data_IF_040602721850
#
_entry.id   IF_040602721850
#
_cell.length_a   1.000
_cell.length_b   1.000
_cell.length_c   1.000
_cell.angle_alpha   90.00
_cell.angle_beta   90.00
_cell.angle_gamma   90.00
#
_symmetry.space_group_name_H-M   'P 1'
#
loop_
_entity.id
_entity.type
_entity.pdbx_description
1 polymer ?
#
# COMPACT_ATOMS: atom_id res chain seq x y z
N UNK A 1 5.23 2.35 22.55
CA UNK A 1 5.09 1.75 21.35
C UNK A 1 3.76 1.89 20.54
N UNK A 2 2.55 1.72 21.17
CA UNK A 2 1.87 1.61 19.74
C UNK A 2 1.51 3.22 19.52
N UNK A 3 1.61 4.12 20.73
CA UNK A 3 1.76 5.56 19.79
C UNK A 3 2.60 5.85 18.78
N UNK A 4 3.60 5.72 18.44
CA UNK A 4 5.21 5.84 17.78
C UNK A 4 4.64 4.99 16.35
N UNK A 5 3.59 3.35 16.76
CA UNK A 5 3.45 2.92 15.37
C UNK A 5 2.56 3.74 14.94
N UNK A 6 0.91 3.84 15.32
CA UNK A 6 0.22 5.00 14.95
C UNK A 6 1.15 6.27 14.20
N UNK A 7 1.52 6.63 15.02
CA UNK A 7 1.89 8.30 14.51
C UNK A 7 2.93 8.01 13.30
N UNK A 8 3.89 6.78 13.53
CA UNK A 8 4.92 6.43 12.05
C UNK A 8 3.90 5.98 10.60
N UNK A 9 3.01 4.97 11.53
CA UNK A 9 2.51 4.50 10.08
C UNK A 9 1.17 5.65 8.96
N UNK A 10 0.34 5.86 10.35
CA UNK A 10 -0.51 6.69 9.73
C UNK A 10 -1.52 8.00 10.43
N UNK A 11 -0.71 8.58 11.34
CA UNK A 11 -0.07 10.12 11.99
C UNK A 11 -0.03 10.75 10.78
N UNK A 12 -0.14 12.11 11.12
CA UNK A 12 0.30 13.30 10.67
C UNK A 12 2.05 13.83 10.77
N UNK A 13 2.92 13.21 9.78
CA UNK A 13 3.97 13.32 9.69
C UNK A 13 5.01 15.15 9.34
N UNK A 14 4.17 15.52 8.77
CA UNK A 14 4.49 17.18 8.19
C UNK A 14 2.98 17.42 7.57
N UNK A 15 3.20 19.11 7.41
CA UNK A 15 2.80 19.45 6.27
C UNK A 15 3.72 20.16 5.45
N UNK A 16 2.75 19.54 4.02
CA UNK A 16 3.59 20.24 2.87
C UNK A 16 2.56 21.31 2.05
N UNK A 17 3.56 22.78 2.35
CA UNK A 17 2.74 23.38 0.89
C UNK A 17 3.55 23.98 0.02
N UNK A 18 2.78 23.43 -0.96
CA UNK A 18 3.73 23.83 -2.65
C UNK A 18 2.79 25.06 -3.23
N UNK A 19 4.03 26.10 -3.38
CA UNK A 19 3.33 27.26 -4.03
C UNK A 19 3.46 26.82 -6.05
N UNK A 20 2.27 26.55 -6.52
CA UNK A 20 1.91 26.52 -7.82
C UNK A 20 2.39 27.48 -8.42
N UNK A 21 2.75 27.86 -8.76
CA UNK A 21 3.12 29.07 -10.28
C UNK A 21 2.33 28.70 -11.85
N UNK A 22 2.11 27.58 -12.01
CA UNK A 22 1.44 27.41 -13.14
C UNK A 22 -0.46 26.94 -13.14
N UNK A 23 -1.20 27.43 -12.17
CA UNK A 23 -2.55 27.62 -12.45
C UNK A 23 -3.14 28.68 -13.40
N UNK A 24 -3.82 28.09 -13.88
CA UNK A 24 -4.55 28.78 -14.75
C UNK A 24 -5.04 30.10 -14.45
N UNK A 25 -5.29 31.25 -14.65
CA UNK A 25 -5.28 32.47 -14.52
C UNK A 25 -6.35 33.05 -13.66
N UNK A 26 -7.25 32.30 -13.87
CA UNK A 26 -9.07 31.81 -13.72
C UNK A 26 -8.99 31.14 -12.01
N UNK A 27 -7.90 30.38 -11.80
CA UNK A 27 -7.87 29.68 -10.87
C UNK A 27 -7.20 30.63 -9.98
N UNK A 28 -7.63 31.13 -8.72
CA UNK A 28 -6.69 31.35 -8.01
C UNK A 28 -5.49 31.03 -7.24
N UNK A 29 -4.60 31.84 -7.10
CA UNK A 29 -3.48 31.83 -6.10
C UNK A 29 -3.67 30.69 -5.16
N UNK A 30 -3.42 29.44 -4.87
CA UNK A 30 -4.27 28.48 -4.10
C UNK A 30 -3.16 27.57 -4.05
N UNK A 31 -2.91 28.03 -2.44
CA UNK A 31 -1.47 27.35 -2.10
C UNK A 31 -2.22 25.55 -1.76
N UNK A 32 -1.48 25.07 -2.23
CA UNK A 32 -1.89 23.27 -1.96
C UNK A 32 -1.26 22.64 -0.89
N UNK A 33 -1.70 22.78 -0.09
CA UNK A 33 -1.50 22.05 1.26
C UNK A 33 -1.70 20.45 1.47
N UNK A 34 -1.11 20.08 1.72
CA UNK A 34 -0.81 18.05 1.25
C UNK A 34 -0.36 17.74 3.25
N UNK A 35 -1.28 17.02 3.85
CA UNK A 35 -0.83 16.10 4.84
C UNK A 35 0.23 15.10 4.47
N UNK A 36 1.05 14.44 5.48
CA UNK A 36 2.26 13.67 4.68
C UNK A 36 1.67 12.68 5.96
N UNK A 37 1.59 11.25 5.93
CA UNK A 37 1.43 10.17 6.55
C UNK A 37 2.70 9.56 6.20
N UNK A 38 2.79 8.15 7.17
CA UNK A 38 4.20 7.18 6.70
C UNK A 38 3.59 6.62 5.40
N UNK A 39 2.23 5.87 5.52
CA UNK A 39 2.00 5.19 4.47
C UNK A 39 1.57 6.09 3.64
N UNK A 40 1.50 5.45 1.93
CA UNK A 40 1.47 6.25 0.79
C UNK A 40 -0.36 5.66 0.55
N UNK A 41 -0.99 6.84 0.21
CA UNK A 41 -2.12 6.42 0.02
C UNK A 41 -3.02 7.23 -1.76
N UNK A 42 -3.71 7.08 -2.26
CA UNK A 42 -4.33 7.43 -3.80
C UNK A 42 -4.88 8.33 -3.39
N UNK A 43 -4.58 9.89 -4.39
CA UNK A 43 -4.34 11.01 -3.95
C UNK A 43 -4.03 11.47 -2.88
N UNK A 44 -3.14 11.19 -1.92
CA UNK A 44 -3.42 11.64 -0.53
C UNK A 44 -4.48 11.61 0.18
N UNK A 45 -5.80 11.12 -0.19
CA UNK A 45 -6.98 10.97 0.67
C UNK A 45 -6.89 10.64 2.00
N UNK A 46 -6.25 9.40 2.17
CA UNK A 46 -6.05 8.56 3.45
C UNK A 46 -7.81 8.40 4.10
N UNK A 47 -8.08 7.13 3.06
CA UNK A 47 -9.44 7.16 3.45
C UNK A 47 -9.58 5.78 4.33
N UNK A 48 -8.32 5.49 5.32
CA UNK A 48 -8.56 4.50 5.98
C UNK A 48 -8.56 4.83 7.33
N UNK A 49 -9.51 3.80 8.51
CA UNK A 49 -9.68 4.45 9.82
C UNK A 49 -8.46 3.35 10.34
N UNK A 50 -8.00 4.05 12.14
CA UNK A 50 -7.47 2.44 12.85
C UNK A 50 -8.63 2.62 14.07
N UNK A 51 -8.73 1.27 14.24
CA UNK A 51 -9.84 0.98 15.52
C UNK A 51 -8.61 0.37 16.11
N UNK A 52 -8.66 0.59 17.59
CA UNK A 52 -7.75 -0.18 18.66
C UNK A 52 -8.31 -1.30 19.09
N UNK A 53 -8.88 -2.26 19.35
CA UNK A 53 -9.61 -3.37 20.64
C UNK A 53 -8.82 -3.79 21.68
N UNK A 54 -8.66 -3.45 22.74
CA UNK A 54 -8.10 -3.30 24.13
C UNK A 54 -8.51 -4.33 24.87
N UNK A 55 -8.35 -5.48 25.18
CA UNK A 55 -8.37 -6.29 26.32
C UNK A 55 -7.94 -5.91 27.66
N UNK A 56 -8.65 -6.78 28.60
CA UNK A 56 -8.05 -6.58 30.38
C UNK A 56 -6.92 -6.88 30.36
N UNK A 57 -6.47 -6.50 31.33
CA UNK A 57 -4.93 -6.55 32.28
C UNK A 57 -3.79 -5.90 31.27
N UNK A 58 -4.12 -4.83 30.54
CA UNK A 58 -3.54 -3.57 29.76
C UNK A 58 -3.38 -2.44 30.20
N UNK A 59 -2.33 -1.87 29.92
CA UNK A 59 -1.68 -0.24 30.00
C UNK A 59 -3.30 0.95 30.56
N UNK A 60 -4.18 0.48 29.62
CA UNK A 60 -5.41 1.24 29.43
C UNK A 60 -6.70 0.18 29.64
N UNK A 61 -7.78 0.74 30.43
CA UNK A 61 -8.93 0.48 30.39
C UNK A 61 -9.23 -0.61 28.98
N UNK A 62 -9.94 -1.63 28.99
CA UNK A 62 -10.82 -2.55 28.31
C UNK A 62 -11.62 -1.56 27.37
N UNK A 63 -11.41 -2.07 26.31
CA UNK A 63 -12.36 -1.05 25.13
C UNK A 63 -12.31 -0.95 23.76
N UNK A 64 -12.94 -0.20 22.79
CA UNK A 64 -13.16 0.14 21.53
C UNK A 64 -12.56 1.46 21.43
N UNK A 65 -11.31 1.81 20.90
CA UNK A 65 -10.83 2.79 20.75
C UNK A 65 -10.71 3.74 19.30
N UNK A 66 -10.59 4.64 18.45
CA UNK A 66 -10.95 5.22 17.75
C UNK A 66 -9.19 6.05 17.35
N UNK A 67 -8.55 6.17 16.42
CA UNK A 67 -6.96 6.77 16.07
C UNK A 67 -7.41 8.18 15.83
N UNK A 68 -8.02 9.05 16.51
CA UNK A 68 -7.64 10.32 15.35
C UNK A 68 -6.18 11.13 15.29
N UNK A 69 -6.34 10.55 14.15
CA UNK A 69 -4.44 11.42 13.59
C UNK A 69 -4.25 12.57 13.93
N UNK A 70 -5.40 13.84 13.51
CA UNK A 70 -5.47 14.51 13.31
C UNK A 70 -4.87 15.24 14.81
N UNK A 71 -5.21 14.83 15.93
CA UNK A 71 -5.19 14.81 17.51
C UNK A 71 -3.86 14.08 17.43
N UNK A 72 -3.23 12.99 17.08
CA UNK A 72 -2.13 12.18 17.82
C UNK A 72 -2.79 11.59 19.26
N UNK A 73 -4.65 11.03 19.09
CA UNK A 73 -4.99 10.73 20.09
C UNK A 73 -5.56 9.25 20.09
N UNK A 74 -5.98 8.54 21.26
CA UNK A 74 -7.18 7.73 21.30
C UNK A 74 -8.22 8.00 21.82
N UNK A 75 -9.56 7.82 21.15
CA UNK A 75 -10.76 8.01 21.34
C UNK A 75 -11.43 6.93 21.60
N UNK A 76 -11.84 6.78 23.02
CA UNK A 76 -12.69 5.69 23.30
C UNK A 76 -13.91 5.67 23.62
N UNK A 77 -14.25 4.53 21.86
CA UNK A 77 -15.59 4.60 21.72
C UNK A 77 -16.89 3.56 22.43
N UNK A 78 -16.03 2.17 22.66
CA UNK A 78 -17.03 1.62 24.10
C UNK A 78 -15.80 1.42 25.08
N UNK A 79 -16.72 0.61 26.15
CA UNK A 79 -15.89 0.60 27.42
C UNK A 79 -16.41 -1.07 27.33
N UNK A 80 -15.53 -1.99 28.18
CA UNK A 80 -15.52 -3.19 28.19
C UNK A 80 -14.58 -4.12 27.08
N UNK A 81 -14.19 -5.17 27.55
CA UNK A 81 -13.22 -5.95 26.71
C UNK A 81 -14.50 -6.93 25.46
N UNK A 82 -13.96 -6.50 24.30
CA UNK A 82 -14.29 -6.92 22.83
C UNK A 82 -13.40 -7.62 22.02
N UNK A 83 -12.37 -8.38 23.13
CA UNK A 83 -11.19 -9.02 21.97
C UNK A 83 -12.20 -10.41 21.80
N UNK A 84 -12.94 -11.40 22.61
CA UNK A 84 -13.34 -12.66 22.37
C UNK A 84 -14.24 -12.39 20.75
N UNK A 85 -14.90 -11.55 20.54
CA UNK A 85 -15.69 -11.26 19.44
C UNK A 85 -14.96 -11.47 18.25
N UNK A 86 -13.39 -10.56 18.22
CA UNK A 86 -12.44 -10.45 17.36
C UNK A 86 -11.93 -11.67 17.18
N UNK A 87 -11.27 -12.66 18.31
CA UNK A 87 -10.95 -13.47 18.49
C UNK A 87 -11.77 -14.77 17.58
N UNK A 88 -13.05 -14.86 17.67
CA UNK A 88 -14.53 -15.18 17.05
C UNK A 88 -14.52 -15.15 15.75
N UNK A 89 -14.42 -13.92 15.18
CA UNK A 89 -14.37 -13.72 13.88
C UNK A 89 -12.93 -13.96 13.23
N UNK A 90 -11.77 -14.28 13.61
CA UNK A 90 -10.86 -14.74 12.94
C UNK A 90 -9.58 -15.97 13.38
N UNK A 91 -10.17 -16.65 12.64
CA UNK A 91 -9.70 -18.19 13.05
C UNK A 91 -8.34 -18.79 12.52
N UNK A 92 -7.68 -17.74 13.17
CA UNK A 92 -5.78 -17.79 13.36
C UNK A 92 -5.10 -17.66 14.52
N UNK A 93 -4.25 -18.89 14.74
CA UNK A 93 -3.64 -18.79 16.29
C UNK A 93 -3.25 -17.71 16.77
N UNK A 94 -2.46 -16.96 15.76
CA UNK A 94 -1.87 -15.40 16.71
C UNK A 94 -3.23 -14.31 17.10
N UNK A 95 -4.13 -14.37 16.31
CA UNK A 95 -5.58 -13.71 16.95
C UNK A 95 -5.92 -14.67 18.27
N UNK A 96 -6.15 -16.19 18.13
CA UNK A 96 -6.56 -16.35 19.60
C UNK A 96 -5.62 -16.26 20.61
N UNK A 97 -4.47 -16.02 20.25
CA UNK A 97 -3.02 -15.58 21.36
C UNK A 97 -3.86 -14.46 21.90
N UNK A 98 -3.77 -13.43 21.12
CA UNK A 98 -3.75 -11.67 21.26
C UNK A 98 -4.81 -11.13 22.40
N UNK A 99 -4.23 -10.34 23.08
CA UNK A 99 -5.58 -9.73 23.90
C UNK A 99 -5.77 -8.32 23.29
N UNK A 100 -5.40 -7.96 22.41
CA UNK A 100 -5.54 -6.47 21.39
C UNK A 100 -5.15 -6.65 19.92
N UNK A 101 -5.87 -6.13 19.09
CA UNK A 101 -6.08 -6.08 17.95
C UNK A 101 -6.03 -4.49 17.48
N UNK A 102 -5.80 -4.19 16.20
CA UNK A 102 -6.01 -3.05 15.34
C UNK A 102 -6.75 -3.68 14.09
N UNK A 103 -8.13 -2.76 14.32
CA UNK A 103 -8.92 -2.88 13.11
C UNK A 103 -8.86 -2.40 11.93
N UNK A 104 -8.37 -2.53 10.93
CA UNK A 104 -8.31 -1.33 9.71
C UNK A 104 -9.23 -1.42 8.77
N UNK A 105 -9.81 -0.21 8.77
CA UNK A 105 -11.00 0.23 8.09
C UNK A 105 -11.11 1.07 6.86
N UNK A 106 -11.96 0.83 6.29
CA UNK A 106 -12.19 2.04 4.75
C UNK A 106 -13.14 2.81 5.25
N UNK A 107 -13.27 4.01 5.05
CA UNK A 107 -14.33 5.06 4.89
C UNK A 107 -14.43 5.39 3.32
N UNK A 108 -15.84 4.81 2.89
CA UNK A 108 -16.02 4.92 1.64
C UNK A 108 -15.87 6.28 0.60
N UNK A 109 -16.44 7.08 1.20
CA UNK A 109 -16.12 8.85 1.25
C UNK A 109 -15.72 9.85 1.11
N UNK A 110 -14.76 8.93 1.66
CA UNK A 110 -13.44 9.87 2.17
C UNK A 110 -12.60 9.83 0.50
N UNK A 111 -12.30 8.64 -0.15
CA UNK A 111 -12.15 8.71 -1.22
C UNK A 111 -12.78 8.62 -3.05
N UNK A 112 -14.21 8.21 -2.64
CA UNK A 112 -15.29 7.83 -3.53
C UNK A 112 -15.48 9.54 -4.14
N UNK A 113 -15.65 10.59 -3.52
CA UNK A 113 -15.91 11.59 -4.13
C UNK A 113 -14.91 12.24 -5.50
N UNK A 114 -13.48 11.80 -5.08
CA UNK A 114 -12.80 11.73 -6.43
C UNK A 114 -12.47 10.91 -7.28
N UNK A 115 -12.87 8.98 -6.84
CA UNK A 115 -12.39 8.30 -7.27
C UNK A 115 -13.21 7.64 -7.76
N UNK A 116 -14.98 7.95 -7.79
CA UNK A 116 -15.99 7.28 -7.85
C UNK A 116 -15.93 5.81 -8.15
N UNK A 117 -16.43 5.21 -8.99
CA UNK A 117 -16.44 3.51 -8.56
C UNK A 117 -14.99 2.80 -8.63
N UNK A 118 -13.89 3.68 -8.77
CA UNK A 118 -12.60 3.27 -8.22
C UNK A 118 -12.03 3.49 -7.06
N UNK A 119 -12.96 3.93 -5.77
CA UNK A 119 -12.22 4.39 -4.96
C UNK A 119 -12.14 2.62 -3.75
N UNK A 120 -13.12 2.00 -3.97
CA UNK A 120 -12.84 0.26 -3.42
C UNK A 120 -11.59 0.07 -4.09
N UNK A 121 -11.05 -0.17 -4.88
CA UNK A 121 -9.80 -0.74 -5.70
C UNK A 121 -8.88 0.17 -5.02
N UNK A 122 -8.72 1.93 -5.37
CA UNK A 122 -7.47 2.71 -4.43
C UNK A 122 -7.84 2.06 -2.89
N UNK A 123 -8.85 2.18 -2.45
CA UNK A 123 -8.42 2.02 -0.80
C UNK A 123 -8.26 0.43 -0.21
N UNK A 124 -8.50 -0.63 -1.42
CA UNK A 124 -7.76 -1.86 -0.70
C UNK A 124 -6.23 -1.79 -0.99
N UNK A 125 -5.95 -1.24 -1.99
CA UNK A 125 -4.25 -1.13 -2.29
C UNK A 125 -3.60 -0.43 -1.19
N UNK A 126 -4.54 0.89 -0.37
CA UNK A 126 -3.65 1.82 0.30
C UNK A 126 -4.04 1.09 2.00
N UNK A 127 -4.92 -0.12 2.05
CA UNK A 127 -4.52 -0.97 3.32
C UNK A 127 -3.48 -1.81 3.18
N UNK A 128 -2.59 -2.41 1.50
CA UNK A 128 -1.97 -2.60 1.94
C UNK A 128 -0.48 -2.16 2.20
N UNK A 129 -0.77 -1.10 1.57
CA UNK A 129 0.17 0.28 1.98
C UNK A 129 0.41 0.51 3.39
N UNK A 130 -0.65 0.66 4.10
CA UNK A 130 -0.11 0.54 5.47
C UNK A 130 0.22 -0.30 6.36
N UNK A 131 -0.35 -2.08 6.16
CA UNK A 131 -0.10 -2.96 6.68
C UNK A 131 1.54 -3.21 6.02
N UNK A 132 1.93 -2.40 5.04
CA UNK A 132 3.39 -2.36 4.61
C UNK A 132 4.07 -1.96 5.61
N UNK A 133 3.98 -0.97 5.74
CA UNK A 133 4.62 0.21 6.79
C UNK A 133 4.41 -0.02 8.35
N UNK A 134 3.50 -0.55 8.58
CA UNK A 134 3.49 -1.33 10.01
C UNK A 134 4.22 -2.63 10.15
N UNK A 135 4.63 -3.32 9.24
CA UNK A 135 5.30 -4.29 8.88
C UNK A 135 7.08 -4.45 9.16
N UNK A 136 7.44 -2.95 8.15
CA UNK A 136 8.23 -2.51 8.56
C UNK A 136 8.85 -1.91 9.96
N UNK A 137 7.92 -1.20 10.13
CA UNK A 137 7.64 -0.28 11.70
C UNK A 137 7.67 -1.23 12.58
N UNK A 138 6.99 -2.30 12.79
CA UNK A 138 7.49 -3.66 13.65
C UNK A 138 8.60 -4.68 13.42
N UNK A 139 9.35 -4.95 12.04
CA UNK A 139 10.47 -5.45 12.22
C UNK A 139 11.81 -4.12 12.68
N UNK A 140 11.42 -2.98 12.41
CA UNK A 140 12.93 -2.25 12.94
C UNK A 140 12.83 -2.37 15.09
N UNK A 141 11.53 -2.58 15.49
CA UNK A 141 11.94 -2.78 16.75
C UNK A 141 11.55 -4.42 17.26
N UNK A 142 11.75 -4.86 15.91
CA UNK A 142 11.54 -6.63 16.37
C UNK A 142 10.63 -7.05 16.87
N UNK A 143 9.38 -6.39 16.55
CA UNK A 143 8.05 -6.42 17.23
C UNK A 143 7.60 -7.37 15.45
N UNK A 144 6.93 -8.60 15.45
CA UNK A 144 6.59 -9.29 14.79
C UNK A 144 4.91 -9.04 14.61
N UNK A 145 4.81 -8.72 13.47
CA UNK A 145 3.72 -7.63 12.23
C UNK A 145 2.92 -8.74 12.01
N UNK A 146 1.47 -9.41 11.83
CA UNK A 146 0.54 -10.27 11.13
C UNK A 146 -0.21 -9.56 10.26
N UNK A 147 -0.73 -10.09 9.41
CA UNK A 147 -1.48 -9.15 8.78
C UNK A 147 -2.68 -10.19 8.27
N UNK A 148 -3.73 -9.90 9.01
CA UNK A 148 -4.79 -11.08 8.97
C UNK A 148 -6.01 -10.52 8.25
N UNK A 149 -6.33 -11.16 6.78
CA UNK A 149 -6.84 -10.56 5.71
C UNK A 149 -8.84 -11.40 5.65
N UNK A 150 -8.24 -12.84 6.70
CA UNK A 150 -8.93 -13.43 6.19
C UNK A 150 -10.17 -13.61 7.68
N UNK A 151 -11.37 -13.12 7.65
CA UNK A 151 -12.04 -13.11 9.13
C UNK A 151 -13.55 -12.74 7.97
N UNK A 152 -14.63 -13.10 9.54
CA UNK A 152 -15.82 -13.05 9.51
C UNK A 152 -16.28 -11.13 8.95
N UNK A 153 -15.82 -10.73 8.15
CA UNK A 153 -16.86 -9.00 7.85
C UNK A 153 -17.35 -8.73 8.99
N UNK A 154 -19.00 -9.31 9.22
CA UNK A 154 -19.89 -8.95 9.26
C UNK A 154 -19.46 -8.69 11.15
N UNK A 155 -19.20 -10.52 11.81
CA UNK A 155 -18.84 -10.10 13.10
C UNK A 155 -17.58 -8.70 13.26
N UNK A 156 -16.90 -8.32 12.73
CA UNK A 156 -16.35 -7.14 13.29
C UNK A 156 -16.68 -5.90 12.93
N UNK A 157 -17.27 -5.64 11.96
CA UNK A 157 -18.25 -4.35 11.71
C UNK A 157 -19.25 -4.27 12.93
N UNK A 158 -20.00 -5.43 13.69
CA UNK A 158 -20.64 -5.57 14.43
C UNK A 158 -19.97 -5.17 15.91
N UNK A 159 -19.01 -5.23 15.90
CA UNK A 159 -17.70 -5.40 16.85
C UNK A 159 -17.36 -4.02 16.85
N UNK A 160 -16.98 -3.25 16.27
CA UNK A 160 -16.97 -1.72 16.33
C UNK A 160 -18.44 -1.05 15.90
N UNK A 161 -19.43 -2.14 15.76
CA UNK A 161 -21.11 -0.94 15.51
C UNK A 161 -20.39 0.26 14.23
N UNK A 162 -20.35 -0.81 13.04
CA UNK A 162 -19.97 0.45 11.89
C UNK A 162 -21.55 0.37 11.19
N UNK A 163 -21.39 1.43 10.75
CA UNK A 163 -22.65 1.92 9.32
C UNK A 163 -22.30 1.44 8.18
N UNK A 164 -22.68 0.17 7.94
CA UNK A 164 -21.57 -0.74 7.16
C UNK A 164 -21.93 -0.35 5.50
N UNK A 165 -23.01 0.81 5.12
CA UNK A 165 -22.89 1.77 4.07
C UNK A 165 -22.01 2.28 4.13
N UNK A 166 -21.37 3.24 4.95
CA UNK A 166 -20.36 4.07 4.86
C UNK A 166 -18.86 3.59 5.34
N UNK A 167 -18.34 2.78 5.91
CA UNK A 167 -17.11 2.20 6.33
C UNK A 167 -17.42 0.61 7.00
N UNK A 168 -16.31 0.14 6.60
CA UNK A 168 -15.79 -1.64 6.78
C UNK A 168 -14.42 -1.97 7.24
N UNK A 169 -14.50 -3.42 7.83
CA UNK A 169 -13.27 -3.67 8.05
C UNK A 169 -12.77 -4.03 7.30
N UNK A 170 -11.60 -4.13 6.51
CA UNK A 170 -10.63 -4.52 5.74
C UNK A 170 -9.61 -5.41 6.49
N UNK A 171 -8.94 -5.17 7.26
CA UNK A 171 -7.36 -5.70 7.58
C UNK A 171 -7.51 -6.17 9.22
N UNK A 172 -6.95 -6.72 10.13
CA UNK A 172 -7.00 -7.11 11.14
C UNK A 172 -5.35 -7.46 11.52
N UNK A 173 -4.49 -6.92 12.53
CA UNK A 173 -3.58 -6.63 13.34
C UNK A 173 -3.32 -7.05 14.49
N UNK A 174 -2.91 -8.47 14.68
CA UNK A 174 -3.16 -8.94 16.04
C UNK A 174 -1.71 -7.83 16.52
N UNK A 175 -2.39 -7.59 17.83
CA UNK A 175 -0.79 -6.69 18.99
C UNK A 175 -0.33 -7.74 20.02
N UNK A 176 1.03 -8.46 19.79
CA UNK A 176 1.52 -9.10 20.73
C UNK A 176 1.94 -7.94 21.67
N UNK A 177 1.14 -8.13 22.85
CA UNK A 177 0.95 -7.03 24.08
C UNK A 177 1.34 -8.04 25.55
N UNK A 178 2.36 -6.95 26.23
CA UNK A 178 2.85 -7.74 27.42
C UNK A 178 1.72 -7.02 28.38
N UNK A 179 1.17 -7.91 29.67
CA UNK A 179 0.63 -7.17 30.82
C UNK A 179 1.21 -6.43 31.20
N UNK A 180 -0.25 -5.08 31.27
CA UNK A 180 0.14 -3.69 32.03
C UNK A 180 1.55 -4.26 33.17
N UNK A 181 2.46 -3.24 33.78
CA UNK A 181 2.72 -3.36 35.36
C UNK A 181 1.73 -4.17 36.66
N UNK A 182 2.22 -5.18 36.77
CA UNK A 182 2.22 -5.31 37.76
C UNK A 182 0.87 -4.67 39.01
N UNK A 183 -0.18 -5.41 39.17
CA UNK A 183 -0.84 -3.93 39.70
C UNK A 183 -1.85 -3.13 39.67
N UNK A 184 -1.31 -2.72 38.04
CA UNK A 184 -2.09 -1.64 37.66
C UNK A 184 -3.32 -2.30 37.28
N UNK A 185 -4.40 -1.33 37.64
CA UNK A 185 -5.97 -1.51 37.38
C UNK A 185 -5.84 -0.27 36.96
N UNK A 186 -6.19 0.30 35.50
CA UNK A 186 -6.38 1.71 35.12
C UNK A 186 -7.90 1.87 35.65
N UNK A 187 -8.16 3.25 35.95
CA UNK A 187 -9.40 3.85 36.82
C UNK A 187 -10.67 3.59 35.67
N UNK A 188 -11.17 2.91 36.23
CA UNK A 188 -12.96 2.03 35.55
C UNK A 188 -13.73 3.47 35.68
N UNK A 189 -13.76 4.70 34.56
CA UNK A 189 -14.52 5.90 34.57
C UNK A 189 -16.17 4.75 33.81
N UNK A 190 -16.96 5.05 34.44
CA UNK A 190 -18.54 4.51 34.22
C UNK A 190 -18.62 5.84 33.06
N UNK A 191 -18.36 6.15 31.82
CA UNK A 191 -18.45 6.56 30.63
C UNK A 191 -19.83 5.88 30.04
N UNK A 192 -20.71 6.81 29.69
CA UNK A 192 -21.87 6.35 28.91
C UNK A 192 -21.34 5.61 27.53
N UNK A 193 -21.51 4.77 27.12
CA UNK A 193 -21.07 4.22 25.73
C UNK A 193 -21.66 5.55 24.51
N UNK A 194 -20.61 6.57 24.27
CA UNK A 194 -20.72 7.40 23.40
C UNK A 194 -20.18 7.37 22.72
N UNK A 195 -20.76 7.22 21.04
CA UNK A 195 -20.57 6.84 19.98
C UNK A 195 -20.49 8.73 19.27
N UNK A 196 -19.21 8.81 19.50
CA UNK A 196 -19.13 9.66 18.26
C UNK A 196 -19.41 9.74 17.19
N UNK A 197 -20.68 10.18 16.66
CA UNK A 197 -20.88 10.00 15.32
C UNK A 197 -20.26 10.68 14.31
N UNK A 198 -19.21 10.64 13.60
CA UNK A 198 -18.34 10.57 13.07
C UNK A 198 -18.75 11.72 11.85
N UNK A 199 -18.49 13.04 12.25
CA UNK A 199 -18.85 14.02 11.80
C UNK A 199 -18.66 14.36 10.26
N UNK A 200 -19.69 14.30 9.18
CA UNK A 200 -18.95 13.96 8.05
C UNK A 200 -19.13 15.34 7.48
N UNK A 201 -18.45 16.75 7.05
CA UNK A 201 -18.62 17.86 6.43
C UNK A 201 -18.64 18.13 5.57
N UNK A 202 -18.81 17.07 4.68
CA UNK A 202 -19.51 17.19 3.33
C UNK A 202 -20.73 17.25 3.36
N UNK A 203 -21.46 18.69 2.63
CA UNK A 203 -22.86 19.21 2.18
C UNK A 203 -23.67 18.06 1.55
N UNK A 204 -22.94 16.86 0.54
CA UNK A 204 -23.56 16.07 -0.38
C UNK A 204 -22.66 14.83 0.22
N UNK A 205 -23.32 13.36 0.73
CA UNK A 205 -21.92 12.49 0.60
C UNK A 205 -23.27 11.59 -0.46
N UNK A 206 -22.77 10.94 -2.04
CA UNK A 206 -22.76 10.47 -2.64
C UNK A 206 -22.54 8.86 -2.88
N UNK A 207 -23.34 7.92 -2.90
CA UNK A 207 -22.83 6.49 -2.68
C UNK A 207 -22.96 5.77 -3.94
N UNK A 208 -22.22 4.74 -4.21
CA UNK A 208 -21.83 4.66 -5.44
C UNK A 208 -21.90 3.33 -5.24
N UNK A 209 -23.07 2.75 -6.20
CA UNK A 209 -23.63 1.39 -6.06
C UNK A 209 -21.91 0.27 -6.19
N UNK A 210 -21.32 0.41 -7.26
CA UNK A 210 -20.23 -0.47 -7.86
C UNK A 210 -19.51 -0.76 -6.58
N UNK A 211 -18.97 0.29 -5.91
CA UNK A 211 -18.20 0.06 -4.37
C UNK A 211 -18.88 -0.41 -3.42
N UNK A 212 -20.19 -0.93 -3.77
CA UNK A 212 -20.93 -1.14 -2.73
C UNK A 212 -20.94 -2.62 -2.77
N UNK A 213 -21.41 -3.27 -4.25
CA UNK A 213 -21.62 -4.19 -4.74
C UNK A 213 -19.79 -4.86 -4.66
N UNK A 214 -18.82 -4.15 -5.35
CA UNK A 214 -17.87 -5.15 -5.01
C UNK A 214 -17.10 -5.28 -3.70
N UNK A 215 -17.79 -4.84 -2.76
CA UNK A 215 -17.33 -4.48 -1.45
C UNK A 215 -18.40 -5.81 -0.88
N UNK A 216 -19.51 -6.30 -1.08
CA UNK A 216 -20.14 -7.16 -0.28
C UNK A 216 -19.69 -8.26 -1.06
N UNK A 217 -19.52 -8.40 -2.23
CA UNK A 217 -18.79 -9.84 -3.42
C UNK A 217 -17.54 -10.06 -2.78
N UNK A 218 -16.91 -9.39 -1.87
CA UNK A 218 -15.78 -9.56 -1.39
C UNK A 218 -15.66 -9.72 0.12
N UNK A 219 -16.91 -9.75 0.64
CA UNK A 219 -16.86 -10.50 2.69
C UNK A 219 -17.00 -11.69 2.24
N UNK A 220 -16.54 -12.45 3.22
CA UNK A 220 -16.58 -13.66 3.83
C UNK A 220 -17.58 -13.69 5.24
N UNK A 221 -18.36 -14.61 5.06
CA UNK A 221 -19.00 -14.87 6.03
C UNK A 221 -19.74 -16.82 5.96
N UNK A 222 -19.08 -16.85 6.79
CA UNK A 222 -19.49 -18.49 7.03
C UNK A 222 -19.52 -19.34 5.81
N UNK A 223 -18.50 -19.48 4.71
CA UNK A 223 -17.71 -20.47 3.97
C UNK A 223 -16.62 -20.90 4.30
N UNK A 224 -16.44 -21.82 3.73
CA UNK A 224 -15.11 -22.63 4.60
C UNK A 224 -13.96 -21.80 3.42
N UNK A 225 -12.75 -21.77 3.96
CA UNK A 225 -11.97 -20.79 3.65
C UNK A 225 -11.25 -21.86 2.77
N UNK A 226 -10.62 -21.20 1.20
CA UNK A 226 -9.51 -22.07 0.96
C UNK A 226 -8.52 -22.36 1.17
N UNK A 227 -8.18 -23.91 0.79
CA UNK A 227 -6.86 -23.84 1.78
C UNK A 227 -5.76 -23.39 1.06
N UNK A 228 -4.69 -23.07 1.72
CA UNK A 228 -3.34 -22.06 1.34
C UNK A 228 -2.57 -22.62 -0.39
N UNK A 229 -3.02 -24.09 -0.13
CA UNK A 229 -2.40 -24.86 -1.64
C UNK A 229 -3.32 -24.09 -2.26
N UNK A 230 -4.31 -23.94 -2.11
CA UNK A 230 -5.01 -23.55 -3.32
C UNK A 230 -5.14 -22.11 -3.91
N UNK A 231 -5.19 -21.23 -2.79
CA UNK A 231 -4.89 -19.51 -2.92
C UNK A 231 -3.50 -19.44 -3.81
N UNK A 232 -1.87 -20.56 -3.37
CA UNK A 232 -0.82 -20.93 -3.79
C UNK A 232 -0.84 -20.64 -5.40
N UNK A 233 -2.09 -21.62 -5.93
CA UNK A 233 -2.06 -21.27 -7.61
C UNK A 233 -2.35 -20.44 -8.35
N UNK A 234 -2.87 -19.09 -7.52
CA UNK A 234 -2.69 -18.04 -8.23
C UNK A 234 -1.37 -17.36 -7.71
N UNK A 235 -0.34 -17.93 -7.84
CA UNK A 235 1.24 -17.38 -7.64
C UNK A 235 1.75 -17.10 -9.19
N UNK A 236 2.46 -15.84 -9.17
CA UNK A 236 2.30 -15.60 -10.42
C UNK A 236 3.69 -16.38 -11.19
N UNK A 237 4.55 -17.19 -9.90
CA UNK A 237 5.85 -17.81 -10.83
C UNK A 237 5.34 -19.45 -11.36
N UNK A 238 3.68 -19.30 -10.73
CA UNK A 238 3.10 -20.60 -11.69
C UNK A 238 2.44 -19.92 -12.75
N UNK A 239 2.54 -18.91 -13.52
CA UNK A 239 2.20 -18.65 -14.90
C UNK A 239 2.35 -19.55 -15.38
N UNK A 240 1.52 -19.57 -16.81
CA UNK A 240 2.55 -20.77 -18.13
C UNK A 240 3.42 -19.68 -18.40
N UNK A 241 4.92 -20.24 -18.70
CA UNK A 241 6.13 -19.93 -18.98
C UNK A 241 5.46 -19.05 -20.41
N UNK A 242 4.99 -18.15 -20.59
CA UNK A 242 4.96 -17.37 -21.82
C UNK A 242 6.10 -16.94 -22.59
N UNK A 243 6.04 -16.91 -23.82
CA UNK A 243 7.19 -17.13 -24.30
C UNK A 243 8.06 -15.32 -24.52
N UNK A 244 8.53 -15.30 -23.21
CA UNK A 244 9.42 -14.36 -22.55
C UNK A 244 10.92 -14.54 -22.79
N UNK A 245 11.64 -13.85 -23.22
CA UNK A 245 12.93 -13.18 -23.27
C UNK A 245 13.76 -14.70 -23.71
N UNK A 246 13.90 -14.05 -25.29
CA UNK A 246 14.86 -14.80 -26.27
C UNK A 246 15.98 -13.64 -26.13
N UNK A 247 16.44 -12.77 -25.44
CA UNK A 247 17.28 -11.74 -25.02
C UNK A 247 18.47 -12.51 -24.15
N UNK A 248 19.67 -11.78 -23.99
CA UNK A 248 20.64 -12.12 -22.73
C UNK A 248 20.11 -11.10 -21.84
N UNK A 249 20.53 -11.66 -20.39
CA UNK A 249 19.75 -11.59 -19.09
C UNK A 249 20.96 -10.20 -18.88
N UNK A 250 20.47 -9.16 -18.49
CA UNK A 250 21.09 -7.91 -17.77
C UNK A 250 21.29 -8.12 -16.09
N UNK A 251 22.35 -9.06 -15.84
CA UNK A 251 22.76 -9.00 -14.64
C UNK A 251 23.02 -7.62 -13.82
N UNK A 252 21.91 -7.47 -12.72
CA UNK A 252 22.27 -6.12 -11.69
C UNK A 252 23.47 -6.15 -10.74
N UNK A 253 24.55 -5.07 -10.77
CA UNK A 253 25.50 -4.65 -10.03
C UNK A 253 24.95 -5.68 -8.54
N UNK A 254 26.08 -6.51 -7.83
CA UNK A 254 25.42 -5.86 -6.63
C UNK A 254 25.89 -4.30 -5.93
N UNK A 255 25.29 -3.79 -4.95
CA UNK A 255 25.64 -2.44 -4.68
C UNK A 255 26.67 -2.58 -3.99
N UNK A 256 27.61 -1.75 -4.24
CA UNK A 256 29.08 -1.64 -3.42
C UNK A 256 28.97 -1.31 -2.21
N UNK A 257 28.23 -2.01 -1.04
CA UNK A 257 28.07 -1.62 0.21
C UNK A 257 26.60 -0.83 0.08
N UNK A 258 25.66 -1.63 0.85
CA UNK A 258 24.18 -0.78 0.90
C UNK A 258 25.17 -0.18 2.31
N UNK A 259 25.02 1.01 2.71
CA UNK A 259 25.42 1.82 3.82
C UNK A 259 24.30 1.72 4.90
N UNK A 260 24.59 1.42 6.41
CA UNK A 260 23.15 0.67 7.24
C UNK A 260 22.04 1.67 6.40
N UNK A 261 20.92 0.92 6.33
CA UNK A 261 19.87 1.65 5.58
C UNK A 261 19.29 2.71 6.92
N UNK A 262 19.59 3.91 6.70
CA UNK A 262 18.69 4.93 7.12
C UNK A 262 17.75 4.39 8.02
N UNK A 263 17.17 4.57 9.74
CA UNK A 263 15.89 3.86 10.54
C UNK A 263 14.57 4.03 9.24
N UNK A 264 14.01 3.40 9.57
CA UNK A 264 12.67 3.28 8.87
C UNK A 264 12.21 4.63 8.96
N UNK A 265 11.98 5.07 10.21
CA UNK A 265 11.18 6.12 10.67
C UNK A 265 12.30 7.67 9.87
N UNK A 266 13.27 7.72 9.32
CA UNK A 266 13.67 8.47 8.83
C UNK A 266 13.22 8.42 7.39
N UNK A 267 13.48 7.16 6.71
CA UNK A 267 12.76 6.96 5.55
C UNK A 267 11.03 7.51 5.25
N UNK A 268 10.48 7.01 6.23
CA UNK A 268 9.07 7.53 6.05
C UNK A 268 8.99 8.81 6.33
N UNK A 269 9.21 9.68 7.27
CA UNK A 269 9.53 11.26 7.14
C UNK A 269 10.04 12.05 5.90
N UNK A 270 11.25 11.20 4.95
CA UNK A 270 11.67 11.71 3.99
C UNK A 270 10.20 11.61 2.44
N UNK A 271 10.31 10.57 2.59
CA UNK A 271 9.52 9.60 1.18
C UNK A 271 8.30 10.46 1.21
N UNK A 272 8.33 11.16 -0.16
CA UNK A 272 7.22 12.04 -0.93
C UNK A 272 6.26 11.21 -2.39
N UNK A 273 5.37 11.37 -2.97
CA UNK A 273 5.09 11.58 -4.39
C UNK A 273 5.60 12.93 -5.34
N UNK A 274 6.25 12.33 -5.98
CA UNK A 274 7.43 13.40 -6.46
C UNK A 274 6.63 13.47 -8.50
N UNK A 275 5.16 14.01 -8.29
CA UNK A 275 4.77 13.71 -9.59
C UNK A 275 4.89 15.13 -9.99
N UNK A 276 5.82 15.05 -11.69
CA UNK A 276 5.90 16.78 -12.35
C UNK A 276 7.30 17.16 -11.73
N UNK A 277 7.79 16.32 -10.85
CA UNK A 277 9.52 16.80 -10.47
C UNK A 277 10.48 15.78 -10.93
N UNK A 278 10.19 14.82 -11.47
CA UNK A 278 11.24 14.08 -11.44
C UNK A 278 11.97 14.39 -13.13
N UNK A 279 13.13 14.37 -12.89
CA UNK A 279 14.44 14.75 -13.88
C UNK A 279 14.82 13.10 -14.32
N UNK A 280 15.72 13.66 -16.11
CA UNK A 280 15.71 12.53 -16.46
C UNK A 280 17.11 12.00 -16.33
N UNK A 281 18.07 13.55 -15.83
CA UNK A 281 19.59 13.73 -15.36
C UNK A 281 19.89 13.89 -14.01
N UNK A 282 20.96 13.67 -14.09
CA UNK A 282 21.64 12.14 -14.11
C UNK A 282 21.07 11.10 -14.11
N UNK A 283 21.08 10.21 -15.47
CA UNK A 283 20.42 8.95 -15.62
C UNK A 283 20.67 7.76 -14.48
N UNK A 284 19.75 7.04 -14.19
CA UNK A 284 20.14 6.24 -13.30
C UNK A 284 20.96 4.93 -13.20
N UNK A 285 22.00 4.41 -13.18
CA UNK A 285 23.01 3.61 -13.29
C UNK A 285 22.09 2.25 -12.27
N UNK A 286 22.63 1.41 -13.41
CA UNK A 286 22.00 -0.36 -13.21
C UNK A 286 22.05 -0.75 -11.74
N UNK A 287 22.83 -0.46 -11.02
CA UNK A 287 23.19 -0.49 -9.67
C UNK A 287 22.22 -0.02 -8.62
N UNK A 288 21.79 1.37 -9.05
CA UNK A 288 20.85 1.75 -8.65
C UNK A 288 19.36 1.23 -8.79
N UNK A 289 19.12 1.27 -9.85
CA UNK A 289 18.52 0.49 -10.24
C UNK A 289 17.53 -0.90 -9.40
N UNK A 290 18.82 -1.49 -9.49
CA UNK A 290 19.28 -3.20 -9.00
C UNK A 290 18.88 -2.83 -7.36
N UNK A 291 19.58 -1.82 -7.04
CA UNK A 291 19.02 -1.86 -5.35
C UNK A 291 17.73 -1.13 -4.90
N UNK A 292 16.79 -0.12 -5.89
CA UNK A 292 15.86 -0.14 -5.33
C UNK A 292 14.52 -1.18 -5.78
N UNK A 293 14.98 -2.14 -6.95
CA UNK A 293 14.28 -3.81 -7.36
C UNK A 293 14.58 -4.90 -6.11
N UNK A 294 15.82 -4.85 -5.77
CA UNK A 294 16.01 -5.68 -4.80
C UNK A 294 15.01 -5.41 -2.81
N UNK A 295 14.80 -3.72 -2.67
CA UNK A 295 14.90 -3.31 -1.62
C UNK A 295 12.95 -3.23 -1.68
N UNK A 296 12.39 -3.02 -2.78
CA UNK A 296 10.84 -3.18 -3.02
C UNK A 296 10.70 -4.56 -3.34
N UNK A 297 11.45 -6.14 -3.40
CA UNK A 297 11.05 -7.31 -2.87
C UNK A 297 11.32 -7.91 -2.15
N UNK A 298 12.31 -7.07 -1.60
CA UNK A 298 12.31 -7.57 -0.14
C UNK A 298 11.01 -7.89 1.09
N UNK A 299 10.55 -9.17 1.22
CA UNK A 299 9.31 -9.28 2.38
C UNK A 299 9.81 -8.80 3.72
N UNK A 300 9.43 -7.39 3.81
CA UNK A 300 9.16 -6.49 5.00
C UNK A 300 8.62 -7.79 6.16
N UNK A 301 9.18 -7.66 6.96
CA UNK A 301 9.14 -8.65 7.84
C UNK A 301 7.82 -9.62 8.76
N UNK A 302 6.79 -8.81 7.99
CA UNK A 302 5.18 -8.89 8.45
C UNK A 302 4.64 -10.39 7.88
N UNK A 303 4.32 -11.12 8.45
CA UNK A 303 3.64 -12.65 8.29
C UNK A 303 1.74 -12.33 7.90
N UNK A 304 1.36 -13.02 7.28
CA UNK A 304 0.11 -13.16 6.69
C UNK A 304 -0.75 -14.69 6.98
N UNK A 305 -1.58 -14.68 6.98
CA UNK A 305 -2.47 -15.15 6.85
C UNK A 305 -3.07 -16.30 5.95
N UNK A 306 -2.63 -15.81 5.00
CA UNK A 306 -2.85 -15.81 3.42
C UNK A 306 -1.11 -16.55 2.65
N UNK A 307 -0.65 -16.97 3.51
CA UNK A 307 0.89 -17.52 3.11
C UNK A 307 0.85 -18.67 4.21
N UNK A 308 1.99 -19.68 3.27
CA UNK A 308 2.96 -20.64 4.48
C UNK A 308 3.83 -19.52 5.20
N UNK A 309 3.60 -20.12 6.80
CA UNK A 309 4.53 -19.48 7.57
C UNK A 309 6.26 -18.83 7.10
N UNK A 310 6.73 -17.59 6.90
CA UNK A 310 7.59 -17.07 6.32
C UNK A 310 8.27 -17.38 4.69
N UNK A 311 7.06 -17.22 4.42
CA UNK A 311 7.38 -17.16 2.89
C UNK A 311 5.85 -16.06 1.83
N UNK A 312 6.98 -15.50 1.39
CA UNK A 312 6.17 -14.47 0.40
C UNK A 312 4.79 -15.25 -0.24
N UNK A 313 3.79 -14.03 -0.79
CA UNK A 313 2.80 -14.54 -1.35
C UNK A 313 3.04 -15.11 -2.71
N UNK A 314 4.57 -14.33 -3.47
CA UNK A 314 4.13 -14.79 -4.63
C UNK A 314 3.00 -14.32 -5.79
N UNK A 315 2.12 -13.78 -5.58
CA UNK A 315 1.13 -13.03 -6.16
C UNK A 315 1.72 -12.19 -6.88
N UNK A 316 2.55 -11.06 -6.76
CA UNK A 316 3.08 -9.69 -7.53
C UNK A 316 4.33 -10.24 -7.84
N UNK A 317 4.88 -9.65 -9.17
CA UNK A 317 5.76 -9.64 -9.86
C UNK A 317 6.36 -7.57 -10.19
N UNK A 318 7.52 -7.50 -9.89
CA UNK A 318 7.77 -6.22 -10.74
C UNK A 318 8.60 -6.10 -11.81
N UNK A 319 8.17 -5.25 -12.93
CA UNK A 319 8.68 -5.35 -14.12
C UNK A 319 9.37 -3.73 -14.36
N UNK A 320 9.95 -3.36 -15.12
CA UNK A 320 10.38 -2.47 -15.63
C UNK A 320 10.27 -2.02 -16.66
N UNK A 321 9.58 -0.75 -16.94
CA UNK A 321 10.07 0.48 -18.35
C UNK A 321 10.98 0.89 -18.29
N UNK A 322 12.30 0.71 -18.62
CA UNK A 322 13.25 1.22 -18.50
C UNK A 322 13.25 3.13 -19.57
N UNK A 323 13.89 3.74 -19.30
CA UNK A 323 13.41 5.02 -20.10
C UNK A 323 15.16 5.82 -20.10
N UNK A 324 15.53 6.14 -19.12
CA UNK A 324 16.83 6.99 -18.56
C UNK A 324 17.82 6.08 -17.95
N UNK A 325 18.10 4.73 -17.85
CA UNK A 325 18.86 3.63 -17.23
C UNK A 325 20.04 3.74 -18.06
N UNK A 326 21.37 4.09 -17.18
CA UNK A 326 22.67 3.83 -18.02
C UNK A 326 23.17 2.99 -18.44
N UNK A 327 23.45 2.26 -19.25
CA UNK A 327 23.75 1.14 -20.24
C UNK A 327 22.75 -0.31 -20.42
N UNK A 328 21.02 0.39 -20.01
CA UNK A 328 19.93 -0.74 -20.35
C UNK A 328 19.33 0.13 -21.56
N UNK A 329 18.80 -0.29 -22.72
CA UNK A 329 18.43 0.01 -23.62
C UNK A 329 16.53 0.35 -23.40
N UNK A 330 16.19 1.67 -24.13
CA UNK A 330 14.87 1.81 -23.96
C UNK A 330 13.84 0.06 -23.56
N UNK A 331 12.89 0.16 -22.75
CA UNK A 331 11.93 -0.89 -23.48
C UNK A 331 11.45 -1.84 -21.99
N UNK A 332 10.85 -2.73 -22.41
CA UNK A 332 9.98 -3.31 -21.14
C UNK A 332 11.12 -4.51 -21.12
N UNK A 333 11.36 -4.78 -19.38
CA UNK A 333 11.86 -5.96 -19.00
C UNK A 333 11.08 -6.55 -17.57
N UNK A 334 11.23 -8.00 -17.51
CA UNK A 334 11.34 -8.66 -16.14
C UNK A 334 12.27 -8.67 -15.67
N UNK A 335 11.82 -8.61 -14.26
CA UNK A 335 12.85 -8.64 -13.01
C UNK A 335 13.10 -10.14 -12.55
N UNK A 336 14.17 -10.29 -12.43
CA UNK A 336 13.79 -11.94 -11.96
C UNK A 336 14.27 -11.89 -10.43
N UNK A 337 14.27 -11.56 -8.91
CA UNK A 337 14.49 -11.52 -7.80
C UNK A 337 15.19 -12.66 -7.72
N UNK A 338 15.63 -14.02 -8.53
CA UNK A 338 16.25 -14.89 -7.46
C UNK A 338 17.95 -14.74 -8.03
N UNK A 339 17.79 -14.69 -9.46
CA UNK A 339 19.12 -14.50 -10.41
C UNK A 339 19.42 -12.81 -10.14
N UNK A 340 18.70 -12.10 -9.90
CA UNK A 340 19.10 -10.87 -9.69
C UNK A 340 19.34 -9.58 -11.25
N UNK A 341 18.67 -10.53 -12.07
CA UNK A 341 18.76 -10.14 -13.69
C UNK A 341 17.35 -9.35 -13.95
N UNK A 342 17.46 -8.56 -15.64
CA UNK A 342 16.51 -8.12 -15.91
C UNK A 342 16.49 -8.78 -17.27
N UNK A 343 15.29 -9.53 -17.18
CA UNK A 343 15.02 -9.91 -19.07
C UNK A 343 13.97 -9.26 -19.82
N UNK A 344 14.84 -9.09 -21.28
CA UNK A 344 13.66 -7.83 -22.23
C UNK A 344 13.08 -8.75 -22.35
N UNK A 345 11.53 -7.85 -22.31
CA UNK A 345 10.21 -8.10 -23.02
C UNK A 345 10.20 -8.32 -24.53
N UNK A 346 9.47 -9.39 -25.07
CA UNK A 346 9.11 -9.44 -26.77
C UNK A 346 7.45 -9.06 -26.81
N UNK A 347 7.62 -8.30 -27.55
CA UNK A 347 8.18 -8.29 -29.11
C UNK A 347 8.79 -6.77 -28.38
N UNK A 348 10.33 -6.57 -28.28
CA UNK A 348 10.79 -5.58 -28.14
C UNK A 348 10.65 -3.83 -28.95
N UNK A 349 10.63 -3.28 -28.38
CA UNK A 349 10.13 -1.81 -28.53
C UNK A 349 11.28 -0.96 -28.95
N UNK A 350 11.45 -0.88 -30.26
CA UNK A 350 12.27 0.00 -30.88
C UNK A 350 12.54 2.05 -30.46
N UNK A 351 13.67 1.81 -30.05
CA UNK A 351 13.72 3.47 -29.56
C UNK A 351 13.24 4.62 -30.55
N UNK A 352 13.08 4.06 -31.63
CA UNK A 352 12.21 5.41 -32.34
C UNK A 352 10.51 5.60 -31.80
N UNK A 353 10.07 4.43 -31.31
CA UNK A 353 8.68 3.77 -31.21
C UNK A 353 8.12 4.36 -29.52
N UNK A 354 9.63 4.21 -28.54
CA UNK A 354 9.61 4.44 -27.38
C UNK A 354 8.67 5.86 -26.88
N UNK A 355 9.04 7.05 -27.46
CA UNK A 355 8.07 7.80 -27.25
C UNK A 355 6.74 7.95 -27.18
N UNK A 356 6.15 6.95 -28.38
CA UNK A 356 4.98 7.16 -29.05
C UNK A 356 4.27 6.00 -27.82
N UNK A 357 5.08 5.04 -27.29
CA UNK A 357 4.72 4.15 -26.38
C UNK A 357 4.56 4.54 -24.74
N UNK A 358 5.18 5.79 -24.36
CA UNK A 358 5.27 6.73 -23.28
C UNK A 358 4.07 7.30 -23.21
N UNK A 359 3.99 8.05 -24.75
CA UNK A 359 2.57 8.74 -24.76
C UNK A 359 1.07 8.27 -24.83
N UNK A 360 1.22 6.53 -25.07
CA UNK A 360 -0.31 5.93 -25.53
C UNK A 360 -0.14 5.62 -23.57
N UNK A 361 0.78 5.13 -23.11
CA UNK A 361 0.27 4.60 -21.72
C UNK A 361 0.01 5.85 -20.68
N UNK A 362 0.31 7.17 -21.09
CA UNK A 362 -0.23 8.17 -20.15
C UNK A 362 -1.54 9.18 -20.59
N UNK A 363 -2.48 8.75 -20.11
CA UNK A 363 -3.53 9.90 -20.34
C UNK A 363 -3.41 10.88 -19.88
N UNK A 364 -2.53 11.38 -18.62
CA UNK A 364 -2.45 12.65 -18.85
C UNK A 364 -0.81 12.98 -18.46
N UNK A 365 -0.08 13.12 -19.51
CA UNK A 365 1.51 13.29 -18.92
C UNK A 365 1.65 14.59 -18.45
N UNK A 366 1.23 15.70 -18.47
CA UNK A 366 1.33 16.88 -17.86
C UNK A 366 1.75 16.74 -16.48
N UNK A 367 0.26 15.73 -15.94
CA UNK A 367 0.65 15.46 -14.25
C UNK A 367 1.73 14.61 -13.85
N UNK A 368 2.33 13.82 -14.35
CA UNK A 368 3.25 12.67 -14.16
C UNK A 368 4.02 12.50 -14.97
N UNK A 369 4.37 13.08 -16.14
CA UNK A 369 6.11 13.78 -16.64
C UNK A 369 6.58 12.27 -17.03
N UNK A 370 6.02 11.20 -17.74
CA UNK A 370 6.96 10.01 -17.97
C UNK A 370 7.97 10.09 -18.51
N UNK A 371 8.08 11.44 -19.65
CA UNK A 371 9.46 11.29 -20.07
C UNK A 371 10.61 11.73 -19.25
N UNK A 372 10.56 11.75 -18.42
CA UNK A 372 11.68 12.44 -17.28
C UNK A 372 11.78 11.42 -16.20
N UNK A 373 10.56 10.40 -16.38
CA UNK A 373 11.01 9.47 -15.24
C UNK A 373 11.93 8.34 -15.89
N UNK A 374 13.07 8.10 -14.71
CA UNK A 374 14.12 7.08 -15.47
C UNK A 374 13.59 5.79 -15.84
N UNK A 375 12.53 5.61 -14.70
CA UNK A 375 12.07 3.93 -15.41
C UNK A 375 10.82 3.83 -14.50
N UNK A 376 9.99 3.18 -15.15
CA UNK A 376 8.74 3.20 -14.46
C UNK A 376 8.27 1.41 -13.89
N UNK A 377 8.62 1.14 -12.76
CA UNK A 377 8.02 0.10 -11.78
C UNK A 377 6.67 -0.28 -12.16
N UNK A 378 6.54 -1.62 -13.21
CA UNK A 378 4.81 -2.20 -12.81
C UNK A 378 5.19 -3.25 -12.00
N UNK A 379 4.01 -3.01 -11.32
CA UNK A 379 3.72 -4.37 -10.20
C UNK A 379 2.76 -5.00 -11.10
N UNK A 380 2.49 -6.09 -11.06
CA UNK A 380 1.79 -6.94 -11.87
C UNK A 380 1.02 -8.07 -10.84
N UNK A 381 0.11 -8.88 -11.86
CA UNK A 381 -0.35 -10.05 -10.82
C UNK A 381 -1.20 -10.91 -11.76
N UNK A 382 -1.54 -12.15 -11.42
CA UNK A 382 -2.50 -12.69 -11.93
C UNK A 382 -4.36 -12.46 -11.72
N UNK A 383 -4.82 -11.46 -11.66
CA UNK A 383 -6.42 -11.04 -11.13
C UNK A 383 -7.31 -12.31 -11.45
N UNK A 384 -7.38 -12.81 -12.07
CA UNK A 384 -8.33 -13.98 -12.71
C UNK A 384 -8.03 -15.40 -12.00
N UNK A 385 -6.73 -15.66 -12.00
CA UNK A 385 -6.17 -16.50 -11.09
C UNK A 385 -6.58 -16.57 -9.44
N UNK A 386 -6.30 -15.20 -9.20
CA UNK A 386 -6.70 -15.21 -7.93
C UNK A 386 -8.33 -15.29 -7.19
N UNK A 387 -9.29 -14.41 -8.12
CA UNK A 387 -10.42 -14.91 -8.09
C UNK A 387 -10.97 -16.33 -8.47
N UNK A 388 -10.24 -17.43 -8.94
CA UNK A 388 -10.52 -18.92 -9.12
C UNK A 388 -10.32 -19.71 -8.26
N UNK A 389 -9.25 -19.41 -7.26
CA UNK A 389 -8.49 -20.43 -6.22
C UNK A 389 -9.04 -19.62 -4.90
N UNK A 390 -9.02 -18.27 -4.95
CA UNK A 390 -9.34 -17.25 -3.71
C UNK A 390 -11.13 -17.07 -2.84
N UNK A 391 -11.56 -17.27 -4.36
CA UNK A 391 -13.10 -16.74 -4.72
C UNK A 391 -12.98 -15.24 -5.35
N UNK A 392 -13.56 -14.45 -4.69
CA UNK A 392 -14.25 -12.80 -4.38
C UNK A 392 -13.11 -11.57 -3.80
N UNK A 393 -13.45 -12.72 -2.58
CA UNK A 393 -12.20 -12.16 -1.73
C UNK A 393 -10.66 -11.82 -1.83
N UNK A 394 -10.51 -13.16 -2.93
CA UNK A 394 -9.04 -12.66 -4.21
C UNK A 394 -8.76 -11.17 -4.29
N UNK A 395 -9.61 -10.49 -4.86
CA UNK A 395 -9.74 -9.35 -5.31
C UNK A 395 -9.02 -8.38 -3.76
N UNK A 396 -9.01 -8.50 -2.79
CA UNK A 396 -9.00 -7.74 -1.59
C UNK A 396 -7.68 -7.76 -1.37
N UNK A 397 -7.17 -9.43 -1.37
CA UNK A 397 -6.02 -9.93 -0.98
C UNK A 397 -4.75 -9.54 -1.73
N UNK A 398 -4.93 -9.65 -3.52
CA UNK A 398 -4.11 -8.79 -4.44
C UNK A 398 -4.38 -7.69 -4.06
N UNK A 399 -5.02 -6.67 -4.31
CA UNK A 399 -4.86 -5.47 -4.00
C UNK A 399 -4.11 -4.71 -2.25
N UNK A 400 -3.95 -5.47 -1.56
CA UNK A 400 -3.08 -5.18 -0.43
C UNK A 400 -2.11 -5.69 -0.41
N UNK A 401 -1.32 -6.97 -1.36
CA UNK A 401 -0.18 -7.10 -1.80
C UNK A 401 0.74 -6.21 -3.04
N UNK A 402 -0.50 -5.67 -3.96
CA UNK A 402 0.24 -4.82 -4.37
C UNK A 402 0.71 -3.34 -3.82
N UNK A 403 -0.05 -2.87 -2.84
CA UNK A 403 -0.06 -1.99 -1.62
C UNK A 403 1.42 -1.74 -0.93
N UNK A 404 1.62 -3.24 -0.16
CA UNK A 404 2.62 -3.43 -0.07
C UNK A 404 4.07 -3.40 -0.70
N UNK A 405 3.92 -3.33 -1.63
CA UNK A 405 5.41 -3.75 -2.45
C UNK A 405 5.29 -2.05 -3.30
N UNK A 406 4.33 -0.85 -3.45
CA UNK A 406 4.00 0.09 -3.41
C UNK A 406 4.90 0.70 -2.75
N UNK A 407 4.68 0.49 -1.10
CA UNK A 407 5.25 0.95 0.13
C UNK A 407 6.70 0.63 -0.11
N UNK A 408 6.82 -0.30 -0.84
CA UNK A 408 8.31 -0.93 -0.61
C UNK A 408 9.12 0.20 -1.65
N UNK A 409 8.39 -0.09 -2.63
CA UNK A 409 9.20 1.10 -3.63
C UNK A 409 9.37 2.23 -3.19
N UNK A 410 8.62 3.08 -2.43
CA UNK A 410 8.53 4.10 -2.18
C UNK A 410 10.06 4.34 -1.23
N UNK A 411 9.96 3.37 0.25
CA UNK A 411 11.01 3.46 0.93
C UNK A 411 12.29 3.22 0.39
N UNK A 412 11.88 1.90 -0.82
CA UNK A 412 13.44 1.67 -1.63
C UNK A 412 14.15 3.30 -2.28
N UNK A 413 13.23 3.76 -3.26
CA UNK A 413 13.33 5.53 -3.77
C UNK A 413 13.87 6.12 -2.82
N UNK A 414 12.81 6.48 -1.39
CA UNK A 414 13.39 7.36 -0.47
C UNK A 414 14.95 7.04 0.09
N UNK A 415 15.29 6.18 0.66
CA UNK A 415 16.76 5.21 1.00
C UNK A 415 18.15 5.57 -0.24
N UNK A 416 17.30 5.93 -1.35
CA UNK A 416 18.48 6.33 -2.54
C UNK A 416 18.37 7.57 -3.03
N UNK A 417 17.82 8.51 -2.09
CA UNK A 417 17.69 9.76 -2.67
C UNK A 417 16.80 10.08 -4.03
N UNK A 418 16.02 9.12 -4.03
CA UNK A 418 14.98 9.06 -5.52
C UNK A 418 13.70 9.83 -5.65
N UNK A 419 13.19 10.33 -6.47
CA UNK A 419 11.55 10.63 -6.43
C UNK A 419 10.95 9.09 -6.95
N UNK A 420 9.77 9.62 -6.34
CA UNK A 420 8.56 7.92 -6.54
C UNK A 420 7.33 8.81 -6.84
N UNK A 421 6.44 7.89 -7.71
CA UNK A 421 5.18 7.99 -8.01
C UNK A 421 4.22 7.21 -8.39
N UNK A 422 3.30 6.78 -7.44
CA UNK A 422 2.25 5.75 -8.10
C UNK A 422 0.84 6.23 -8.63
N UNK A 423 1.00 5.78 -10.23
CA UNK A 423 0.03 5.97 -10.90
C UNK A 423 -0.82 4.52 -11.35
N UNK A 424 -2.07 4.90 -11.30
CA UNK A 424 -3.06 3.84 -11.40
C UNK A 424 -4.02 4.00 -13.23
N UNK A 425 -3.96 5.59 -13.63
CA UNK A 425 -4.54 6.20 -14.46
C UNK A 425 -3.69 6.23 -15.90
N UNK A 426 -3.06 4.65 -16.03
CA UNK A 426 -1.96 4.40 -17.17
C UNK A 426 -3.09 3.80 -18.41
N UNK A 427 -2.54 3.57 -19.24
CA UNK A 427 -3.53 2.72 -20.15
C UNK A 427 -2.96 1.37 -19.87
N UNK A 428 -3.60 -0.03 -19.86
CA UNK A 428 -2.78 -0.99 -19.00
C UNK A 428 -2.58 -1.83 -20.03
N UNK A 429 -3.31 -1.84 -20.88
CA UNK A 429 -2.99 -2.43 -22.57
C UNK A 429 -2.18 -2.33 -23.03
N UNK A 430 -1.87 -0.85 -23.30
CA UNK A 430 -0.20 -0.75 -23.71
C UNK A 430 0.94 -0.87 -23.20
N UNK A 431 0.72 -1.04 -21.49
CA UNK A 431 1.81 -1.52 -20.44
C UNK A 431 2.13 -2.98 -20.60
N UNK A 432 0.91 -3.72 -20.78
CA UNK A 432 0.61 -5.42 -21.22
C UNK A 432 1.69 -5.66 -22.50
N UNK A 433 1.15 -4.93 -23.56
CA UNK A 433 1.68 -5.45 -24.50
C UNK A 433 2.82 -4.93 -24.76
N UNK A 434 3.82 -3.92 -23.76
CA UNK A 434 5.35 -3.39 -23.84
C UNK A 434 6.15 -4.88 -23.37
N UNK A 435 5.22 -5.17 -22.12
CA UNK A 435 5.97 -6.22 -21.39
C UNK A 435 5.49 -7.93 -21.74
N UNK A 436 4.91 -7.92 -22.62
CA UNK A 436 4.76 -9.22 -23.34
C UNK A 436 3.46 -10.20 -22.34
N UNK A 437 2.27 -10.11 -21.38
CA UNK A 437 1.57 -9.82 -21.10
C UNK A 437 0.56 -10.57 -22.00
N UNK A 438 0.26 -9.96 -23.16
CA UNK A 438 -0.54 -10.73 -24.25
C UNK A 438 -1.10 -11.91 -24.30
N UNK A 439 -1.90 -12.57 -24.38
CA UNK A 439 -1.92 -13.75 -24.08
C UNK A 439 -2.01 -14.93 -23.30
N UNK A 440 -1.59 -14.26 -21.83
CA UNK A 440 -1.52 -14.70 -20.81
C UNK A 440 -2.75 -14.25 -19.56
N UNK A 441 -2.37 -14.32 -18.45
CA UNK A 441 -3.31 -14.33 -17.13
C UNK A 441 -2.59 -13.26 -16.57
N UNK A 442 -1.36 -12.68 -16.82
CA UNK A 442 -0.81 -11.92 -15.79
C UNK A 442 -1.13 -10.18 -16.71
N UNK A 443 -1.43 -9.61 -15.49
CA UNK A 443 -1.92 -7.87 -15.94
C UNK A 443 -1.16 -7.13 -15.13
N UNK A 444 -0.40 -6.01 -15.75
CA UNK A 444 -0.24 -4.63 -14.89
C UNK A 444 -1.12 -4.34 -14.01
N UNK A 445 -1.17 -4.14 -12.41
CA UNK A 445 -2.01 -3.43 -11.65
C UNK A 445 -2.16 -2.13 -11.09
N UNK A 446 -0.35 -2.18 -11.02
CA UNK A 446 -0.04 -0.47 -10.48
C UNK A 446 1.38 -0.24 -11.09
N UNK A 447 1.59 1.06 -11.80
CA UNK A 447 2.63 1.66 -12.06
C UNK A 447 3.92 2.53 -10.92
N UNK A 448 4.58 2.79 -11.11
CA UNK A 448 5.39 3.66 -9.54
C UNK A 448 6.92 4.03 -10.29
N UNK A 449 6.63 5.63 -11.15
CA UNK A 449 7.08 6.49 -12.02
C UNK A 449 8.65 6.39 -10.57
N UNK A 450 10.11 5.96 -10.89
CA UNK A 450 11.03 6.58 -10.51
C UNK A 450 11.89 7.63 -11.33
N UNK A 451 13.09 8.23 -10.47
CA UNK A 451 13.96 8.73 -11.49
C UNK A 451 14.76 10.05 -9.97
N UNK A 452 15.48 10.74 -10.61
CA UNK A 452 15.90 12.11 -9.72
C UNK A 452 15.29 12.97 -9.41
N UNK A 453 15.35 13.71 -8.40
CA UNK A 453 13.95 14.82 -8.79
C UNK A 453 14.38 16.11 -8.93
N UNK A 454 14.17 17.02 -9.29
CA UNK A 454 13.92 18.15 -9.34
C UNK A 454 14.28 19.08 -8.00
N UNK A 455 15.23 19.69 -7.39
CA UNK A 455 15.37 20.22 -6.78
C UNK A 455 14.12 21.68 -6.72
N UNK A 456 13.60 21.63 -5.08
CA UNK A 456 11.73 22.14 -5.16
C UNK A 456 12.16 23.56 -4.92
N UNK A 457 12.02 24.33 -5.87
CA UNK A 457 11.50 25.67 -6.19
C UNK A 457 10.76 25.72 -5.23
N UNK A 458 9.94 27.01 -3.85
CA UNK A 458 9.24 27.19 -3.48
C UNK A 458 8.24 26.46 -2.59
N UNK A 459 8.79 25.27 -2.10
CA UNK A 459 8.06 24.33 -1.71
C UNK A 459 8.19 24.21 0.14
N UNK A 460 7.34 24.52 1.28
CA UNK A 460 7.46 24.22 2.21
C UNK A 460 7.68 22.97 3.04
N UNK A 461 7.84 22.53 3.72
CA UNK A 461 7.79 21.14 4.37
C UNK A 461 7.46 21.43 5.85
N UNK A 462 6.83 21.36 6.48
CA UNK A 462 6.73 21.76 7.59
C UNK A 462 6.67 20.36 8.81
N UNK A 463 7.60 19.96 9.46
CA UNK A 463 7.71 18.41 10.17
C UNK A 463 6.81 19.18 11.47
N UNK A 464 6.00 17.68 11.80
CA UNK A 464 5.39 17.80 13.02
C UNK A 464 5.99 16.85 13.99
N UNK A 465 6.88 17.15 15.30
CA UNK A 465 7.14 16.44 16.27
C UNK A 465 6.32 16.40 17.26
#
# INVERSE_FOLDING_TARGET
MLAWLLRMSYGRLSRRVRLDSVQPWWAGDYSVAAWRRGAVSGGGLYPLEIYWVAGEGGAVPAGTYHYAPGHHALERLAVGDRTDRVRQAVPHPEAQAANQFLLITLNFWRNAFKYVNLAYHIGTIDVGALLGTLGHLGASIDLPMWRLLWFDDQVLNEVLDLDVAEERVLAVVPMPWQDGPDGFSPPMYDEPDHRTAAFERSRTVLRFACTAQVHRETMWSGRPRPAAHTIRQAAIDLAPAGQFCTGAAHCLPEPAELSPMDPVSDLLLRRRSSFGALVARPPLGLEGLGAVLRLATRTSGYRSDTTPEGKPSGWTRLSVLANHVESLAVGGYRYDPVTQALHRSEPAVSTDRWLDVLAGIGVNLSNYDLNQATAVLVVSGRPDAMLDHAGPRGYRLLNAEVGAVAQNVYLAAAALGLGCGAVLNLDHVVVDEVLGFDGTDERALLCLLIGGERDGSAEFDHRLY
#
